data_IF_096215522670
#
_entry.id   IF_096215522670
#
_cell.length_a   1.000
_cell.length_b   1.000
_cell.length_c   1.000
_cell.angle_alpha   90.00
_cell.angle_beta   90.00
_cell.angle_gamma   90.00
#
_symmetry.space_group_name_H-M   'P 1'
#
loop_
_entity.id
_entity.type
_entity.pdbx_description
1 polymer ?
#
# COMPACT_ATOMS: atom_id res chain seq x y z
N UNK A 1 -20.73 -4.43 -13.25
CA UNK A 1 -20.18 -4.36 -13.91
C UNK A 1 -19.15 -5.33 -14.03
N UNK A 2 -18.53 -6.31 -14.85
CA UNK A 2 -17.62 -7.51 -14.57
C UNK A 2 -16.34 -7.09 -14.77
N UNK A 3 -15.58 -6.98 -13.41
CA UNK A 3 -14.27 -7.04 -13.60
C UNK A 3 -13.94 -8.23 -14.07
N UNK A 4 -13.24 -8.10 -15.10
CA UNK A 4 -12.37 -9.27 -16.05
C UNK A 4 -10.68 -8.83 -15.48
N UNK A 5 -10.79 -9.97 -14.61
CA UNK A 5 -8.91 -10.06 -14.31
C UNK A 5 -8.67 -10.68 -15.85
N UNK A 6 -7.56 -9.45 -16.42
CA UNK A 6 -6.55 -9.47 -17.58
C UNK A 6 -6.09 -10.90 -17.70
N UNK A 7 -6.44 -11.99 -18.53
CA UNK A 7 -5.88 -13.13 -18.78
C UNK A 7 -4.49 -13.32 -19.39
N UNK A 8 -3.55 -14.10 -19.10
CA UNK A 8 -2.34 -13.88 -19.61
C UNK A 8 -1.38 -12.88 -19.92
N UNK A 9 0.16 -13.70 -19.00
CA UNK A 9 1.29 -13.94 -19.01
C UNK A 9 2.86 -12.92 -19.16
N UNK A 10 2.56 -11.71 -19.00
CA UNK A 10 4.04 -11.01 -18.76
C UNK A 10 4.15 -10.59 -17.24
N UNK A 11 3.07 -10.20 -16.83
CA UNK A 11 3.75 -9.70 -15.43
C UNK A 11 3.91 -11.08 -13.79
N UNK A 12 4.75 -11.27 -13.23
CA UNK A 12 5.59 -11.45 -12.09
C UNK A 12 4.11 -11.84 -10.89
N UNK A 13 3.79 -12.67 -10.41
CA UNK A 13 3.07 -12.63 -8.77
C UNK A 13 3.66 -11.88 -8.22
N UNK A 14 2.84 -11.51 -6.99
CA UNK A 14 3.54 -11.13 -5.85
C UNK A 14 4.69 -12.21 -4.87
N UNK A 15 4.24 -13.63 -5.16
CA UNK A 15 4.61 -14.81 -4.72
C UNK A 15 6.28 -14.32 -5.20
N UNK A 16 6.12 -14.82 -6.19
CA UNK A 16 7.15 -14.47 -7.53
C UNK A 16 8.35 -13.48 -7.06
N UNK A 17 7.94 -12.21 -7.06
CA UNK A 17 8.44 -10.89 -6.42
C UNK A 17 9.16 -11.33 -5.00
N UNK A 18 8.73 -11.88 -4.40
CA UNK A 18 8.93 -11.96 -2.61
C UNK A 18 10.27 -12.98 -2.78
N UNK A 19 9.88 -14.03 -3.73
CA UNK A 19 11.06 -15.29 -4.15
C UNK A 19 12.30 -14.42 -4.40
N UNK A 20 11.69 -13.32 -5.46
CA UNK A 20 13.20 -12.41 -5.46
C UNK A 20 13.87 -11.60 -4.55
N UNK A 21 13.23 -10.95 -3.80
CA UNK A 21 13.31 -10.03 -3.04
C UNK A 21 13.91 -10.64 -1.26
N UNK A 22 13.42 -11.97 -1.20
CA UNK A 22 14.14 -12.13 -0.12
C UNK A 22 14.33 -13.98 -0.30
N UNK A 23 16.02 -13.91 -1.02
CA UNK A 23 16.23 -14.96 -1.27
C UNK A 23 16.65 -16.08 -0.32
N UNK A 24 16.99 -15.36 0.63
CA UNK A 24 17.52 -16.37 2.07
C UNK A 24 15.76 -16.76 2.86
N UNK A 25 14.99 -16.40 2.84
CA UNK A 25 13.44 -16.82 3.03
C UNK A 25 12.52 -17.83 2.53
N UNK A 26 12.44 -18.98 2.97
CA UNK A 26 12.13 -19.98 2.25
C UNK A 26 10.69 -19.95 2.41
N UNK A 27 9.40 -20.25 1.54
CA UNK A 27 7.87 -20.51 1.60
C UNK A 27 7.93 -21.19 2.64
N UNK A 28 6.80 -21.11 3.58
CA UNK A 28 6.21 -21.61 4.18
C UNK A 28 4.74 -21.17 4.85
N UNK A 29 3.87 -22.35 5.33
CA UNK A 29 2.49 -21.74 5.40
C UNK A 29 2.31 -20.94 7.01
N UNK A 30 1.46 -20.78 7.29
CA UNK A 30 1.90 -19.35 8.50
C UNK A 30 1.82 -20.00 9.32
N UNK A 31 1.15 -21.10 10.15
CA UNK A 31 1.31 -22.35 10.82
C UNK A 31 2.73 -22.78 11.30
N UNK A 32 3.47 -23.04 10.47
CA UNK A 32 4.95 -22.84 9.97
C UNK A 32 6.12 -22.35 10.54
N UNK A 33 5.90 -21.32 9.58
CA UNK A 33 6.73 -20.22 10.38
C UNK A 33 6.63 -18.63 10.71
N UNK A 34 5.19 -18.47 11.11
CA UNK A 34 4.42 -17.53 11.46
C UNK A 34 5.18 -16.13 10.72
N UNK A 35 6.14 -15.67 9.68
CA UNK A 35 6.79 -15.17 9.40
C UNK A 35 5.46 -14.61 7.78
N UNK A 36 5.03 -13.20 7.66
CA UNK A 36 4.19 -12.98 6.64
C UNK A 36 5.00 -13.01 5.45
N UNK A 37 6.17 -12.48 5.20
CA UNK A 37 6.67 -12.52 3.86
C UNK A 37 6.44 -14.13 3.46
N UNK A 38 7.27 -15.24 4.46
CA UNK A 38 7.00 -16.64 3.99
C UNK A 38 5.83 -17.57 3.47
N UNK A 39 5.01 -16.59 4.26
CA UNK A 39 3.20 -16.99 4.07
C UNK A 39 3.28 -16.35 2.94
N UNK A 40 3.51 -15.13 2.41
CA UNK A 40 2.85 -14.98 1.21
C UNK A 40 3.33 -15.36 0.04
N UNK A 41 4.76 -16.18 -0.09
CA UNK A 41 5.24 -16.45 -1.05
C UNK A 41 4.35 -18.00 -1.22
N UNK A 42 3.67 -18.50 -0.76
CA UNK A 42 2.90 -19.47 -0.98
C UNK A 42 1.64 -19.55 -1.52
N UNK A 43 1.16 -18.24 -1.63
CA UNK A 43 -0.22 -17.81 -2.16
C UNK A 43 0.01 -17.78 -3.99
N UNK A 44 -1.22 -18.20 -4.65
CA UNK A 44 -1.48 -17.67 -6.13
C UNK A 44 -2.20 -16.65 -6.29
N UNK A 45 -2.12 -15.70 -7.51
CA UNK A 45 -3.05 -15.00 -7.89
C UNK A 45 -4.71 -15.25 -7.90
N UNK A 46 -4.77 -16.67 -8.61
CA UNK A 46 -5.91 -17.28 -8.96
C UNK A 46 -7.05 -17.61 -7.63
N UNK A 47 -6.70 -17.59 -6.68
CA UNK A 47 -7.13 -17.55 -5.28
C UNK A 47 -7.01 -16.35 -4.56
N UNK A 48 -6.22 -15.31 -4.77
CA UNK A 48 -6.35 -13.81 -3.83
C UNK A 48 -6.23 -13.34 -4.84
N UNK A 49 -7.39 -12.33 -6.26
CA UNK A 49 -7.06 -11.74 -7.06
C UNK A 49 -6.13 -10.34 -6.54
N UNK A 50 -6.41 -9.81 -5.42
CA UNK A 50 -5.35 -8.75 -4.86
C UNK A 50 -3.92 -8.85 -5.02
N UNK A 51 -3.44 -10.16 -5.42
CA UNK A 51 -2.03 -10.66 -5.00
C UNK A 51 -1.83 -9.88 -6.66
N UNK A 52 -2.41 -10.07 -7.93
CA UNK A 52 -1.82 -9.91 -9.05
C UNK A 52 -1.42 -8.41 -9.37
N UNK A 53 -2.84 -7.38 -8.76
CA UNK A 53 -2.14 -6.09 -8.81
C UNK A 53 -0.77 -5.75 -7.88
N UNK A 54 -0.75 -6.23 -6.97
CA UNK A 54 0.60 -6.19 -6.10
C UNK A 54 1.90 -6.56 -6.95
N UNK A 55 1.76 -7.61 -7.60
CA UNK A 55 2.43 -7.74 -8.73
C UNK A 55 2.96 -6.82 -9.72
N UNK A 56 1.77 -6.37 -10.23
CA UNK A 56 1.67 -5.12 -11.13
C UNK A 56 2.60 -4.11 -10.61
N UNK A 57 1.96 -3.51 -9.34
CA UNK A 57 2.62 -1.97 -9.12
C UNK A 57 4.07 -2.81 -8.40
N UNK A 58 4.72 -3.28 -8.03
CA UNK A 58 6.12 -3.86 -8.21
C UNK A 58 6.77 -3.89 -9.72
N UNK A 59 5.77 -4.44 -10.69
CA UNK A 59 6.60 -4.52 -12.06
C UNK A 59 7.04 -3.00 -12.50
N UNK A 60 5.46 -2.69 -11.95
CA UNK A 60 6.16 -1.21 -12.63
C UNK A 60 6.93 0.02 -11.93
N UNK A 61 7.14 -0.30 -10.78
CA UNK A 61 8.04 0.40 -9.75
C UNK A 61 9.52 -0.33 -10.45
N UNK A 62 9.74 -1.38 -10.57
CA UNK A 62 11.02 -2.18 -11.43
C UNK A 62 11.33 -1.56 -12.54
N UNK A 63 10.24 -1.55 -13.46
CA UNK A 63 10.31 -1.40 -14.71
C UNK A 63 11.53 -0.10 -14.75
N UNK A 64 11.51 1.37 -14.11
CA UNK A 64 11.48 2.96 -13.92
C UNK A 64 12.85 2.07 -12.76
N UNK A 65 14.00 1.01 -12.93
CA UNK A 65 14.89 1.25 -12.27
C UNK A 65 15.00 1.14 -10.15
N UNK A 66 13.29 0.90 -10.09
CA UNK A 66 13.50 0.75 -8.22
C UNK A 66 13.50 -0.09 -7.37
N UNK A 67 13.65 -1.71 -8.59
CA UNK A 67 14.01 -2.92 -7.45
C UNK A 67 14.73 -2.92 -6.81
N UNK A 68 15.95 -2.27 -6.84
CA UNK A 68 17.02 -2.44 -6.00
C UNK A 68 17.08 -1.73 -4.42
N UNK A 69 16.27 -0.41 -4.99
CA UNK A 69 16.18 0.40 -3.82
C UNK A 69 15.03 -0.14 -2.79
N UNK A 70 14.19 -0.83 -3.86
CA UNK A 70 12.95 -1.78 -3.02
C UNK A 70 13.65 -2.97 -1.73
N UNK A 71 14.52 -3.31 -2.64
CA UNK A 71 14.75 -4.59 -2.47
C UNK A 71 16.03 -4.43 -0.71
N UNK A 72 16.34 -3.56 -0.84
CA UNK A 72 17.56 -2.95 0.26
C UNK A 72 16.39 -2.36 1.13
N UNK A 73 15.11 -1.41 1.21
CA UNK A 73 14.56 -1.21 2.17
C UNK A 73 13.76 -1.85 2.92
N UNK A 74 13.09 -2.94 2.02
CA UNK A 74 12.34 -4.54 2.32
C UNK A 74 13.48 -4.84 3.28
N UNK A 75 14.87 -5.40 2.88
CA UNK A 75 15.30 -5.73 3.62
C UNK A 75 16.21 -5.10 5.22
N UNK A 76 15.84 -3.93 4.98
CA UNK A 76 16.54 -3.14 5.86
C UNK A 76 15.46 -3.05 7.12
N UNK A 77 14.03 -2.97 6.75
CA UNK A 77 12.91 -2.94 7.29
C UNK A 77 12.80 -4.27 7.98
N UNK A 78 12.48 -5.13 7.43
CA UNK A 78 12.26 -6.91 7.75
C UNK A 78 13.24 -7.60 8.64
N UNK A 79 14.75 -7.18 7.48
CA UNK A 79 15.28 -8.66 7.73
C UNK A 79 15.77 -9.42 6.45
N UNK A 80 17.14 -10.18 6.37
CA UNK A 80 17.05 -10.50 5.06
C UNK A 80 16.84 -12.20 5.87
N UNK A 81 16.36 -12.64 6.50
CA UNK A 81 15.74 -14.02 6.92
C UNK A 81 14.48 -13.85 7.87
N UNK A 82 13.61 -15.25 7.87
CA UNK A 82 12.34 -15.19 8.50
C UNK A 82 12.49 -14.54 9.52
N UNK A 83 11.76 -13.46 10.20
CA UNK A 83 11.52 -12.82 11.35
C UNK A 83 10.62 -13.53 12.49
N UNK A 84 10.18 -15.23 11.97
CA UNK A 84 9.49 -15.74 13.00
C UNK A 84 7.89 -15.24 13.51
N UNK A 85 7.41 -14.47 12.84
CA UNK A 85 6.01 -14.13 13.09
C UNK A 85 6.54 -12.79 14.16
N UNK A 86 7.49 -12.26 13.75
CA UNK A 86 7.48 -10.04 14.43
C UNK A 86 6.88 -9.53 13.56
N UNK A 87 5.75 -9.32 14.53
CA UNK A 87 4.64 -8.75 14.10
C UNK A 87 4.74 -7.27 13.12
N UNK A 88 5.97 -6.40 14.31
CA UNK A 88 6.99 -5.07 14.09
C UNK A 88 7.32 -5.18 12.68
N UNK A 89 8.16 -6.09 12.07
CA UNK A 89 8.87 -6.25 10.90
C UNK A 89 7.98 -7.09 9.63
N UNK A 90 6.78 -7.70 9.93
CA UNK A 90 5.91 -7.89 9.18
C UNK A 90 5.52 -6.44 8.70
N UNK A 91 4.92 -5.46 9.48
CA UNK A 91 4.20 -4.56 9.60
C UNK A 91 5.15 -2.96 8.58
N UNK A 92 6.33 -3.35 9.28
CA UNK A 92 7.13 -2.19 8.13
C UNK A 92 7.40 -2.85 7.17
N UNK A 93 7.24 -4.14 6.83
CA UNK A 93 7.23 -4.72 5.07
C UNK A 93 6.03 -4.52 4.25
N UNK A 94 4.72 -4.79 5.33
CA UNK A 94 3.27 -4.12 4.40
C UNK A 94 3.46 -3.04 4.09
N UNK A 95 3.78 -2.20 4.65
CA UNK A 95 3.62 -0.77 4.85
C UNK A 95 4.78 -0.43 3.36
N UNK A 96 6.08 -1.03 3.06
CA UNK A 96 6.30 -0.91 2.06
C UNK A 96 5.83 -0.99 0.87
N UNK A 97 5.00 -2.07 0.91
CA UNK A 97 3.86 -2.68 0.10
C UNK A 97 3.33 -1.57 -0.08
N UNK A 98 2.42 -1.30 0.55
CA UNK A 98 1.52 -0.32 0.45
C UNK A 98 2.07 0.91 -0.53
N UNK A 99 3.27 1.85 0.06
CA UNK A 99 3.89 2.64 0.12
C UNK A 99 4.25 2.07 -2.23
N UNK A 100 4.63 1.10 -2.25
CA UNK A 100 5.11 0.73 -3.76
C UNK A 100 3.96 0.74 -4.43
N UNK A 101 3.18 0.28 -4.20
CA UNK A 101 1.29 0.64 -4.86
C UNK A 101 1.15 2.42 -4.71
N UNK A 102 1.21 2.81 -3.88
CA UNK A 102 1.26 4.28 -4.42
C UNK A 102 1.63 5.20 -5.32
N UNK A 103 3.20 4.75 -4.86
CA UNK A 103 4.36 4.99 -5.83
C UNK A 103 4.02 4.61 -7.56
N UNK A 104 3.70 3.55 -7.59
CA UNK A 104 3.25 2.76 -9.11
C UNK A 104 1.41 3.75 -9.28
N UNK A 105 0.70 3.97 -8.54
CA UNK A 105 -0.35 4.58 -8.83
C UNK A 105 0.14 6.18 -9.10
N UNK A 106 0.99 6.53 -8.72
CA UNK A 106 1.66 8.27 -8.72
C UNK A 106 1.98 7.97 -10.13
N UNK A 107 2.83 6.97 -10.87
CA UNK A 107 3.44 6.93 -11.99
C UNK A 107 2.45 7.10 -13.10
N UNK A 108 1.63 6.07 -12.58
CA UNK A 108 0.60 6.19 -13.59
C UNK A 108 -0.35 7.37 -14.04
N UNK A 109 -0.64 7.65 -13.05
CA UNK A 109 -1.33 9.02 -12.86
C UNK A 109 -0.92 10.29 -13.36
N UNK A 110 0.24 10.30 -13.09
CA UNK A 110 1.10 11.83 -12.91
C UNK A 110 1.93 11.18 -14.00
N UNK A 111 2.69 10.39 -14.89
CA UNK A 111 3.09 10.10 -16.49
C UNK A 111 4.28 10.43 -15.32
N UNK A 112 4.92 10.54 -14.99
CA UNK A 112 6.24 10.90 -14.25
C UNK A 112 7.55 9.96 -14.54
N UNK A 113 8.35 10.14 -15.22
CA UNK A 113 9.34 9.04 -15.53
C UNK A 113 10.47 8.61 -14.54
N UNK A 114 10.19 9.69 -13.56
CA UNK A 114 11.35 9.60 -12.16
C UNK A 114 10.67 8.97 -11.25
N UNK A 115 11.00 8.03 -10.08
CA UNK A 115 10.65 7.13 -9.66
C UNK A 115 10.54 8.40 -8.24
N UNK A 116 9.52 8.73 -7.79
CA UNK A 116 9.50 9.50 -6.65
C UNK A 116 9.78 9.33 -5.51
N UNK A 117 10.12 10.41 -4.68
CA UNK A 117 11.15 9.97 -3.14
C UNK A 117 10.20 9.09 -1.79
N UNK A 118 10.90 8.40 -1.63
CA UNK A 118 10.04 7.75 -0.30
C UNK A 118 10.95 8.09 0.68
N UNK A 119 10.92 9.45 1.52
CA UNK A 119 11.20 9.78 2.78
C UNK A 119 10.84 8.49 4.56
N UNK A 120 11.30 7.51 3.88
CA UNK A 120 10.95 6.62 5.09
C UNK A 120 12.18 6.50 5.91
N UNK A 121 12.45 7.94 7.07
CA UNK A 121 13.00 7.69 8.07
C UNK A 121 12.69 6.66 8.96
N UNK A 122 13.46 6.05 9.28
CA UNK A 122 13.51 4.67 9.76
C UNK A 122 12.39 4.80 11.62
N UNK A 123 11.84 3.84 11.98
CA UNK A 123 11.00 4.45 13.32
C UNK A 123 12.35 4.72 14.30
N UNK A 124 11.82 5.60 15.14
CA UNK A 124 11.98 5.57 16.80
C UNK A 124 10.61 6.62 17.67
N UNK A 125 10.11 7.67 16.84
CA UNK A 125 8.59 8.28 17.06
C UNK A 125 7.45 8.24 15.96
N UNK A 126 6.22 7.46 16.48
CA UNK A 126 5.73 7.97 15.46
C UNK A 126 4.86 9.28 15.00
N UNK A 127 5.86 10.17 14.57
CA UNK A 127 4.82 11.39 14.28
C UNK A 127 5.81 11.98 12.94
N UNK A 128 6.43 11.07 11.90
CA UNK A 128 6.94 11.89 10.63
C UNK A 128 5.67 10.68 9.87
N UNK A 129 5.09 11.40 8.98
CA UNK A 129 3.95 10.40 7.68
C UNK A 129 4.60 9.63 7.12
N UNK A 130 4.26 8.15 6.33
CA UNK A 130 4.86 7.53 4.55
C UNK A 130 4.74 8.41 3.62
N UNK A 131 5.43 8.95 3.19
CA UNK A 131 5.78 10.21 1.56
C UNK A 131 6.24 9.62 1.04
N UNK A 132 5.48 9.78 0.21
CA UNK A 132 5.75 9.00 -1.58
C UNK A 132 5.91 10.59 -2.00
N UNK A 133 7.09 11.48 -2.86
CA UNK A 133 6.70 12.72 -2.89
C UNK A 133 7.62 12.96 -4.00
N UNK A 134 7.09 14.12 -4.91
CA UNK A 134 7.93 14.32 -6.07
C UNK A 134 7.23 15.85 -5.97
N UNK A 135 9.32 16.28 -6.46
CA UNK A 135 9.64 17.58 -6.65
C UNK A 135 9.79 18.14 -8.04
N UNK A 136 9.48 17.20 -9.12
CA UNK A 136 9.47 17.41 -10.27
C UNK A 136 9.05 17.81 -11.20
N UNK A 137 9.07 18.71 -11.97
CA UNK A 137 7.87 19.31 -13.26
C UNK A 137 6.90 20.27 -12.39
N UNK A 138 5.93 20.74 -13.58
CA UNK A 138 4.62 22.02 -13.05
C UNK A 138 3.82 21.41 -11.99
N UNK A 139 4.28 20.14 -11.39
CA UNK A 139 2.72 19.76 -10.49
C UNK A 139 3.86 18.96 -9.58
N UNK A 140 4.50 19.34 -8.42
CA UNK A 140 4.71 19.04 -7.02
C UNK A 140 3.27 18.48 -6.59
N UNK A 141 3.82 16.81 -6.11
CA UNK A 141 2.81 16.25 -5.16
C UNK A 141 3.49 15.77 -4.02
N UNK A 142 2.29 15.07 -3.20
CA UNK A 142 3.06 14.42 -1.86
C UNK A 142 1.94 13.65 -1.41
N UNK A 143 2.14 12.23 -1.05
CA UNK A 143 1.12 11.68 -0.67
C UNK A 143 1.52 10.64 0.37
N UNK A 144 0.64 10.60 1.46
CA UNK A 144 0.71 10.07 2.48
C UNK A 144 0.56 8.54 2.85
N UNK A 145 0.84 7.47 2.96
CA UNK A 145 0.47 6.10 3.02
C UNK A 145 -0.11 5.86 4.48
N UNK A 146 -1.29 5.96 4.33
CA UNK A 146 -2.03 5.27 5.57
C UNK A 146 -2.80 3.81 5.01
N UNK A 147 -2.90 2.93 6.27
CA UNK A 147 -3.15 1.45 6.17
C UNK A 147 -4.20 1.78 7.44
N UNK A 148 -5.41 1.26 7.07
CA UNK A 148 -6.57 1.25 8.07
C UNK A 148 -6.25 -0.22 8.54
N UNK A 149 -6.10 -0.53 9.86
CA UNK A 149 -6.52 -1.49 10.55
C UNK A 149 -7.92 -2.10 10.51
N UNK A 150 -8.20 -3.14 10.16
CA UNK A 150 -9.74 -3.82 10.63
C UNK A 150 -10.24 -3.36 11.31
N UNK A 151 -11.64 -2.28 10.81
CA UNK A 151 -12.69 -2.00 12.15
C UNK A 151 -13.71 -2.86 12.13
N UNK A 152 -13.75 -2.82 13.27
CA UNK A 152 -14.92 -3.79 14.20
C UNK A 152 -16.40 -3.05 13.86
N UNK A 153 -15.99 -1.28 13.78
CA UNK A 153 -17.29 -0.30 13.98
C UNK A 153 -16.86 0.94 12.88
N UNK A 154 -18.49 1.33 12.45
CA UNK A 154 -17.96 2.70 12.22
C UNK A 154 -17.36 3.76 12.82
N UNK A 155 -17.58 3.78 14.55
CA UNK A 155 -16.76 4.45 15.07
C UNK A 155 -15.27 4.65 14.88
N UNK A 156 -14.65 3.28 14.66
CA UNK A 156 -13.05 3.22 14.21
C UNK A 156 -12.89 3.89 12.94
N UNK A 157 -13.77 3.83 11.54
CA UNK A 157 -13.47 3.73 10.79
C UNK A 157 -13.43 5.38 11.03
N UNK A 158 -14.29 6.11 11.19
CA UNK A 158 -14.25 7.73 11.63
C UNK A 158 -12.70 7.86 12.29
N UNK A 159 -12.57 7.60 13.33
CA UNK A 159 -11.23 7.66 14.16
C UNK A 159 -10.46 7.56 13.26
N UNK A 160 -10.15 6.47 12.65
CA UNK A 160 -8.22 6.02 12.02
C UNK A 160 -8.42 7.29 11.01
N UNK A 161 -9.68 7.02 10.21
CA UNK A 161 -9.40 8.06 8.67
C UNK A 161 -9.58 9.88 9.21
N UNK A 162 -10.09 10.38 10.45
CA UNK A 162 -9.65 11.46 11.30
C UNK A 162 -8.29 11.47 11.49
N UNK A 163 -7.67 10.63 12.38
CA UNK A 163 -6.08 10.65 12.48
C UNK A 163 -5.44 10.55 11.49
N UNK A 164 -5.89 10.14 10.70
CA UNK A 164 -4.75 9.76 9.18
C UNK A 164 -4.79 11.24 8.38
N UNK A 165 -6.02 11.97 8.20
CA UNK A 165 -5.96 13.85 7.58
C UNK A 165 -5.14 14.09 8.43
N UNK A 166 -5.57 14.39 10.22
CA UNK A 166 -4.57 15.18 10.92
C UNK A 166 -3.32 14.94 11.29
N UNK A 167 -3.17 13.92 11.18
CA UNK A 167 -1.48 13.05 10.73
C UNK A 167 -0.59 13.96 9.53
N UNK A 168 -1.70 13.92 8.51
CA UNK A 168 -0.94 14.31 6.97
C UNK A 168 -1.21 15.98 6.98
N UNK A 169 -1.87 16.59 7.66
CA UNK A 169 -2.27 18.09 7.92
C UNK A 169 -0.86 18.17 8.29
N UNK A 170 -0.31 18.05 9.48
CA UNK A 170 1.13 18.12 10.37
C UNK A 170 2.38 17.64 9.94
N UNK A 171 1.94 17.33 9.20
CA UNK A 171 3.12 16.51 8.55
C UNK A 171 3.89 16.46 7.43
N UNK A 172 3.23 16.88 6.11
CA UNK A 172 2.93 17.55 4.66
C UNK A 172 4.40 18.12 3.97
N UNK A 173 4.78 17.41 3.58
CA UNK A 173 6.25 18.08 3.20
C UNK A 173 5.59 19.78 2.72
N UNK A 174 6.92 20.43 2.54
CA UNK A 174 6.76 22.07 2.57
C UNK A 174 6.63 22.34 1.09
N UNK A 175 6.37 22.90 0.66
CA UNK A 175 6.17 23.52 -0.68
C UNK A 175 5.39 22.93 -1.88
N UNK A 176 4.53 21.61 -1.02
CA UNK A 176 3.99 20.80 -1.69
C UNK A 176 2.48 21.40 -1.74
N UNK A 177 1.50 21.60 -2.93
CA UNK A 177 0.26 22.19 -2.70
C UNK A 177 -0.54 20.77 -3.38
N UNK A 178 -0.28 19.88 -3.89
CA UNK A 178 -0.85 18.62 -4.19
C UNK A 178 -0.78 17.78 -3.44
N UNK A 179 -1.62 17.64 -2.56
CA UNK A 179 -1.29 16.34 -1.11
C UNK A 179 -2.73 15.27 -1.58
N UNK A 180 -2.25 14.17 -1.67
CA UNK A 180 -2.74 13.09 -1.56
C UNK A 180 -2.93 12.23 -0.16
N UNK A 181 -4.01 11.49 0.13
CA UNK A 181 -3.71 10.40 1.44
C UNK A 181 -4.42 9.31 0.61
N UNK A 182 -3.32 8.38 0.39
CA UNK A 182 -3.59 6.84 -0.01
C UNK A 182 -3.42 6.09 0.60
N UNK A 183 -5.07 5.42 0.56
CA UNK A 183 -5.37 4.58 2.02
C UNK A 183 -5.82 3.04 1.58
N UNK A 184 -5.30 2.43 1.94
CA UNK A 184 -5.11 0.87 1.93
C UNK A 184 -5.44 0.60 3.11
N UNK A 185 -6.39 -1.30 2.82
CA UNK A 185 -7.22 -1.51 4.18
C UNK A 185 -6.32 -2.78 3.94
N UNK A 186 -6.32 -2.93 5.39
CA UNK A 186 -5.68 -4.34 6.46
C UNK A 186 -6.03 -5.85 5.40
N UNK A 187 -5.03 -6.80 4.93
CA UNK A 187 -5.54 -7.91 5.11
C UNK A 187 -4.75 -9.04 5.97
N UNK A 188 -5.72 -8.89 7.09
CA UNK A 188 -5.72 -9.73 8.37
C UNK A 188 -5.39 -11.70 8.11
N UNK A 189 -5.56 -11.80 6.35
CA UNK A 189 -5.41 -13.25 6.36
C UNK A 189 -6.87 -13.53 5.25
N UNK A 190 -7.27 -14.74 5.19
CA UNK A 190 -8.19 -14.94 3.58
C UNK A 190 -9.30 -14.28 4.26
N UNK A 191 -9.95 -14.08 5.38
CA UNK A 191 -11.35 -13.48 5.63
C UNK A 191 -11.30 -11.99 5.31
N UNK A 192 -10.77 -10.88 5.34
CA UNK A 192 -10.84 -9.58 5.98
C UNK A 192 -11.09 -9.05 4.61
N UNK A 193 -10.23 -9.14 3.56
CA UNK A 193 -9.75 -8.26 2.07
C UNK A 193 -11.63 -9.02 1.28
N UNK A 194 -11.71 -10.77 1.59
CA UNK A 194 -12.74 -10.59 0.84
C UNK A 194 -14.21 -10.03 1.28
N UNK A 195 -13.99 -9.59 1.86
CA UNK A 195 -15.52 -8.30 3.22
C UNK A 195 -15.35 -7.00 2.97
N UNK A 196 -14.32 -6.17 2.90
CA UNK A 196 -14.51 -4.89 2.39
C UNK A 196 -14.08 -4.64 1.52
N UNK A 197 -13.24 -5.40 0.70
CA UNK A 197 -13.30 -5.17 -0.94
C UNK A 197 -13.93 -5.50 -1.76
N UNK A 198 -15.11 -6.46 -1.24
CA UNK A 198 -16.08 -7.11 -2.29
C UNK A 198 -17.75 -6.62 -2.03
N UNK A 199 -17.26 -6.33 -0.49
CA UNK A 199 -18.83 -5.23 -0.11
C UNK A 199 -18.84 -4.00 0.00
N UNK A 200 -19.90 -3.60 -0.68
CA UNK A 200 -20.39 -2.10 -0.94
C UNK A 200 -20.48 -1.18 0.72
N UNK A 201 -21.40 -2.57 1.53
CA UNK A 201 -21.82 -1.86 2.61
C UNK A 201 -20.79 -1.39 3.51
N UNK A 202 -19.64 -2.21 3.65
CA UNK A 202 -18.64 -2.30 4.43
C UNK A 202 -17.19 -1.27 4.01
N UNK A 203 -17.47 -0.74 2.47
CA UNK A 203 -16.81 0.52 2.11
C UNK A 203 -17.00 1.68 1.86
N UNK A 204 -18.68 1.61 1.95
CA UNK A 204 -19.49 3.17 1.88
C UNK A 204 -19.01 4.21 3.05
N UNK A 205 -18.90 3.92 4.48
CA UNK A 205 -18.36 4.72 5.46
C UNK A 205 -17.02 5.04 5.58
N UNK A 206 -16.13 4.29 4.94
CA UNK A 206 -15.15 4.61 4.52
C UNK A 206 -14.73 5.80 3.89
N UNK A 207 -15.30 5.33 2.32
CA UNK A 207 -15.74 6.63 1.77
C UNK A 207 -16.57 8.08 1.92
N UNK A 208 -17.47 7.89 3.05
CA UNK A 208 -18.30 8.83 3.49
C UNK A 208 -17.22 9.60 4.44
N UNK A 209 -16.69 9.17 5.13
CA UNK A 209 -15.61 9.75 5.90
C UNK A 209 -14.17 10.46 5.39
N UNK A 210 -13.83 9.89 4.43
CA UNK A 210 -13.05 10.22 3.58
C UNK A 210 -13.25 11.65 3.17
N UNK A 211 -14.31 11.58 2.46
CA UNK A 211 -14.49 12.81 1.79
C UNK A 211 -14.96 13.79 2.46
N UNK A 212 -15.83 13.43 3.85
CA UNK A 212 -16.04 14.43 4.68
C UNK A 212 -14.69 15.05 5.55
N UNK A 213 -13.90 14.45 5.89
CA UNK A 213 -12.27 14.71 6.71
C UNK A 213 -11.36 15.22 5.49
N UNK A 214 -11.24 14.31 4.65
CA UNK A 214 -10.18 15.14 3.93
C UNK A 214 -10.32 16.14 2.87
N UNK A 215 -12.12 16.61 2.25
CA UNK A 215 -12.62 17.17 2.26
C UNK A 215 -12.37 18.83 2.58
N UNK A 216 -12.88 18.50 4.10
CA UNK A 216 -12.60 19.86 4.46
C UNK A 216 -11.23 20.38 5.00
N UNK A 217 -10.20 19.58 4.65
CA UNK A 217 -9.02 19.83 4.59
C UNK A 217 -7.74 20.18 3.09
N UNK A 218 -8.83 20.06 2.20
CA UNK A 218 -7.86 19.96 1.03
C UNK A 218 -7.16 19.18 0.70
N UNK A 219 -7.09 18.33 1.16
CA UNK A 219 -6.39 16.79 0.78
C UNK A 219 -7.21 15.65 -0.04
N UNK A 220 -6.74 15.55 -0.91
CA UNK A 220 -7.17 14.67 -2.00
C UNK A 220 -6.64 13.55 -1.45
N UNK A 221 -8.13 12.03 -2.10
CA UNK A 221 -7.91 10.92 -1.30
C UNK A 221 -7.47 9.84 -2.49
N UNK A 222 -7.31 8.52 -2.27
CA UNK A 222 -7.10 7.53 -3.19
C UNK A 222 -7.40 6.30 -2.24
N UNK A 223 -8.80 5.81 -2.51
CA UNK A 223 -9.29 4.40 -1.89
C UNK A 223 -8.94 3.44 -2.54
N UNK A 224 -7.63 2.62 -2.49
CA UNK A 224 -7.90 1.07 -3.62
C UNK A 224 -8.50 0.31 -2.04
N UNK A 225 -9.35 -0.69 -3.01
CA UNK A 225 -9.56 -1.88 -2.56
C UNK A 225 -8.59 -2.76 -2.27
N UNK A 226 -8.67 -3.77 -1.25
CA UNK A 226 -7.44 -4.10 -0.69
C UNK A 226 -6.45 -4.52 -1.36
N UNK A 227 -5.27 -4.02 -2.19
CA UNK A 227 -4.63 -4.54 -3.33
C UNK A 227 -5.09 -4.57 -4.50
N UNK A 228 -5.63 -3.23 -4.99
CA UNK A 228 -6.43 -2.86 -6.22
C UNK A 228 -5.45 -2.47 -7.01
N UNK A 229 -4.42 -2.23 -7.22
CA UNK A 229 -3.25 -0.76 -7.92
C UNK A 229 -4.17 -0.78 -8.74
N UNK A 230 -4.32 0.54 -9.05
CA UNK A 230 -4.67 1.34 -10.48
C UNK A 230 -6.19 0.48 -10.65
N UNK A 231 -6.93 0.50 -9.60
CA UNK A 231 -8.25 0.28 -9.59
C UNK A 231 -8.91 0.75 -8.39
N UNK A 232 -8.96 2.42 -8.49
CA UNK A 232 -9.41 2.69 -6.99
C UNK A 232 -11.36 2.51 -6.83
N UNK A 233 -11.67 2.41 -5.52
CA UNK A 233 -12.97 2.22 -5.13
C UNK A 233 -13.16 3.90 -4.85
N UNK A 234 -13.27 4.69 -4.86
CA UNK A 234 -13.37 5.84 -4.84
C UNK A 234 -12.41 6.24 -4.49
N UNK A 235 -12.19 7.93 -5.59
CA UNK A 235 -10.91 8.80 -5.98
C UNK A 235 -11.61 10.71 -5.68
N UNK A 236 -10.53 11.04 -4.99
CA UNK A 236 -11.11 12.89 -5.04
C UNK A 236 -10.09 13.39 -5.53
N UNK A 237 -10.07 13.89 -6.66
CA UNK A 237 -9.12 14.52 -7.37
C UNK A 237 -8.64 15.76 -7.49
#
# INVERSE_FOLDING_TARGET
MTSHIPQHDEHKEMSDWFISLFPKIRPAFIADDGCWIASMMTRSSDHNPPWAWIGWAFDSVSERGGFSRLQERMIEMHGEKSCRGQEVLDEAVRQLVTETCATAWSLKRFGSNNLPLSNGAHIENSTSGNWVVSNGGDTGFAINVVRLRPPNTQQEVVQQISTAVEVTKRTKPDGITHIYLYVDIWHDGPGYAHGIGYDFEATQPIIDSLSGYAGEHGIRYVLTKPFQWGNPVAEWL
#
